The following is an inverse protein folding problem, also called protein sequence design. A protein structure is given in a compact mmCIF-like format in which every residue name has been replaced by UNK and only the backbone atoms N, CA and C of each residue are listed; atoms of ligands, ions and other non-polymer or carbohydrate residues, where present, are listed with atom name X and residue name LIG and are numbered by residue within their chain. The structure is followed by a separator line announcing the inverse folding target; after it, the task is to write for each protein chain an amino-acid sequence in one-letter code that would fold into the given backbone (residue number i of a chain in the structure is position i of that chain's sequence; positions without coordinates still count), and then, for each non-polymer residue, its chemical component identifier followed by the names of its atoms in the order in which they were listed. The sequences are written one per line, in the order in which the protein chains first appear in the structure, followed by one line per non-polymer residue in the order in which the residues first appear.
data_IF_138177913067
#
_entry.id   IF_138177913067
#
_cell.length_a   1.000
_cell.length_b   1.000
_cell.length_c   1.000
_cell.angle_alpha   90.00
_cell.angle_beta   90.00
_cell.angle_gamma   90.00
#
_symmetry.space_group_name_H-M   'P 1'
#
loop_
_entity.id
_entity.type
_entity.pdbx_description
1 polymer ?
#
# COMPACT_ATOMS: atom_id res chain seq x y z
N UNK A 1 3.05 -11.29 4.44
CA UNK A 1 3.90 -11.33 5.06
C UNK A 1 4.71 -11.85 6.40
N UNK A 2 4.02 -12.50 7.12
CA UNK A 2 4.15 -13.48 8.49
C UNK A 2 5.24 -14.97 7.69
N UNK A 3 4.77 -15.23 6.34
CA UNK A 3 5.14 -16.59 5.54
C UNK A 3 6.51 -16.32 5.08
N UNK A 4 6.82 -14.69 4.69
CA UNK A 4 8.48 -14.59 4.16
C UNK A 4 8.82 -13.87 5.36
N UNK A 5 8.47 -13.47 6.62
CA UNK A 5 9.23 -13.27 7.60
C UNK A 5 9.86 -14.58 7.95
N UNK A 6 8.73 -15.49 8.78
CA UNK A 6 9.61 -16.88 9.16
C UNK A 6 10.71 -17.52 8.32
N UNK A 7 10.65 -17.18 6.80
CA UNK A 7 11.11 -17.79 5.78
C UNK A 7 13.18 -17.21 5.49
N UNK A 8 12.92 -15.88 6.17
CA UNK A 8 13.63 -14.65 6.20
C UNK A 8 14.83 -15.39 7.28
N UNK A 9 14.06 -15.87 8.43
CA UNK A 9 14.75 -16.00 10.02
C UNK A 9 15.27 -16.95 9.67
N UNK A 10 15.13 -18.05 8.56
CA UNK A 10 15.85 -19.66 9.07
C UNK A 10 16.65 -19.05 8.09
N UNK A 11 16.97 -17.71 7.25
CA UNK A 11 18.54 -17.58 6.39
C UNK A 11 19.59 -17.30 7.11
N UNK A 12 20.45 -17.48 6.84
CA UNK A 12 22.16 -16.88 7.45
C UNK A 12 22.31 -15.84 6.91
N UNK A 13 22.95 -14.42 7.85
CA UNK A 13 23.33 -13.39 7.23
C UNK A 13 21.54 -12.69 7.50
N UNK A 14 20.89 -12.66 7.88
CA UNK A 14 20.06 -11.64 8.06
C UNK A 14 19.30 -11.53 9.42
N UNK A 15 19.38 -10.05 9.70
CA UNK A 15 18.71 -9.28 10.84
C UNK A 15 17.50 -8.95 10.66
N UNK A 16 16.53 -9.22 11.18
CA UNK A 16 15.23 -8.29 11.11
C UNK A 16 14.89 -7.59 12.83
N UNK A 17 15.55 -6.48 12.45
CA UNK A 17 15.10 -5.68 14.09
C UNK A 17 13.41 -4.36 13.94
N UNK A 18 12.19 -5.32 14.39
CA UNK A 18 11.39 -4.56 14.80
C UNK A 18 11.54 -3.07 15.87
N UNK A 19 10.83 -2.32 15.39
CA UNK A 19 10.72 -1.04 16.41
C UNK A 19 12.34 0.04 16.58
N UNK A 20 12.99 -0.52 15.13
CA UNK A 20 14.05 0.56 14.66
C UNK A 20 13.90 1.22 13.27
N UNK A 21 14.04 2.23 13.79
CA UNK A 21 13.26 3.52 13.17
C UNK A 21 14.53 4.28 11.99
N UNK A 22 14.38 4.24 10.80
CA UNK A 22 16.05 5.23 10.47
C UNK A 22 15.48 6.46 10.48
N UNK A 23 16.12 7.16 11.11
CA UNK A 23 16.11 8.92 11.13
C UNK A 23 16.85 10.21 10.60
N UNK A 24 17.96 9.25 10.09
CA UNK A 24 18.79 9.43 9.14
C UNK A 24 19.61 8.78 7.97
N UNK A 25 20.03 9.78 6.91
CA UNK A 25 20.55 9.25 6.03
C UNK A 25 21.36 9.78 5.49
N UNK A 26 22.98 9.43 5.58
CA UNK A 26 23.99 9.92 5.29
C UNK A 26 25.02 9.31 4.43
N UNK A 27 24.66 9.74 2.90
CA UNK A 27 25.71 9.40 2.11
C UNK A 27 27.55 9.98 2.25
N UNK A 28 28.35 9.15 2.01
CA UNK A 28 29.73 9.51 2.62
C UNK A 28 30.36 9.28 1.22
N UNK A 29 31.58 9.79 1.01
CA UNK A 29 32.51 10.25 -0.09
C UNK A 29 32.89 8.88 -0.43
N UNK A 30 33.28 8.19 0.26
CA UNK A 30 33.83 6.71 -0.03
C UNK A 30 32.55 5.76 -0.58
N UNK A 31 31.53 6.43 -1.21
CA UNK A 31 30.77 5.12 -1.26
C UNK A 31 29.70 4.48 -0.09
N UNK A 32 30.48 4.74 1.01
CA UNK A 32 29.09 3.95 1.79
C UNK A 32 28.40 4.82 2.37
N UNK A 33 27.55 4.64 3.15
CA UNK A 33 25.97 5.24 3.24
C UNK A 33 26.17 5.35 5.03
N UNK A 34 25.87 6.08 5.67
CA UNK A 34 25.35 6.32 7.52
C UNK A 34 24.26 6.59 7.93
N UNK A 35 23.71 5.54 8.35
CA UNK A 35 22.34 5.61 9.25
C UNK A 35 22.00 6.05 10.18
N UNK A 36 21.22 6.85 11.21
CA UNK A 36 21.10 7.04 11.91
C UNK A 36 19.91 6.58 12.02
N UNK A 37 19.67 5.60 13.47
CA UNK A 37 18.82 4.21 14.01
C UNK A 37 18.13 4.73 15.05
N UNK A 38 16.95 5.12 15.27
CA UNK A 38 16.01 4.85 16.51
C UNK A 38 15.57 4.42 17.09
N UNK A 39 15.74 3.55 18.43
CA UNK A 39 14.61 2.67 19.14
C UNK A 39 13.88 3.29 20.52
N UNK A 40 12.74 2.59 20.98
CA UNK A 40 12.30 2.52 21.88
C UNK A 40 13.30 3.48 22.78
N UNK A 41 14.44 2.92 23.40
CA UNK A 41 15.20 3.15 24.03
C UNK A 41 16.30 4.75 24.20
N UNK A 42 17.27 3.69 22.65
CA UNK A 42 17.84 4.95 22.30
C UNK A 42 18.42 5.12 20.98
N UNK A 43 19.30 5.68 20.55
CA UNK A 43 19.89 5.76 19.41
C UNK A 43 21.71 5.18 18.94
N UNK A 44 21.34 4.59 17.57
CA UNK A 44 22.79 4.36 17.25
C UNK A 44 22.75 4.62 15.89
N UNK A 45 24.42 4.08 15.52
CA UNK A 45 24.60 4.44 13.73
C UNK A 45 25.14 2.79 13.43
N UNK A 46 24.38 2.95 12.10
CA UNK A 46 25.02 1.91 10.95
C UNK A 46 25.69 2.66 9.54
N UNK A 47 26.81 2.12 9.41
CA UNK A 47 27.35 2.12 8.04
C UNK A 47 27.75 1.02 7.11
N UNK A 48 27.26 0.98 6.26
CA UNK A 48 26.78 0.20 5.39
C UNK A 48 27.20 0.80 3.75
N UNK A 49 27.60 -0.42 2.96
CA UNK A 49 27.93 -0.08 1.55
C UNK A 49 26.55 0.17 0.72
N UNK A 50 25.47 -0.26 1.38
CA UNK A 50 24.24 -0.04 0.20
C UNK A 50 22.99 0.06 1.44
N UNK A 51 22.32 0.73 0.94
CA UNK A 51 20.86 0.92 1.62
C UNK A 51 19.83 0.83 -0.05
N UNK A 52 18.59 0.11 0.70
CA UNK A 52 17.35 -0.21 0.17
C UNK A 52 16.30 0.43 0.34
N UNK A 53 15.58 1.41 0.03
CA UNK A 53 14.64 1.93 0.76
C UNK A 53 13.23 1.36 -0.04
N UNK A 54 13.21 0.91 0.80
CA UNK A 54 11.03 0.10 0.91
C UNK A 54 10.25 0.94 1.70
N UNK A 55 10.31 2.13 2.32
CA UNK A 55 9.56 2.91 3.38
C UNK A 55 8.38 3.13 3.31
N UNK A 56 8.11 2.93 1.25
CA UNK A 56 6.32 3.22 0.94
C UNK A 56 6.05 4.28 0.61
N UNK A 57 4.93 5.12 0.32
CA UNK A 57 4.74 5.94 -0.71
C UNK A 57 5.41 7.15 0.44
N UNK A 58 4.74 7.51 1.76
CA UNK A 58 5.72 8.73 2.37
C UNK A 58 7.12 8.51 2.58
N UNK A 59 7.67 7.53 1.83
CA UNK A 59 9.07 7.83 2.33
C UNK A 59 9.89 8.42 3.24
N UNK A 60 10.67 8.48 4.49
CA UNK A 60 11.30 9.75 4.81
C UNK A 60 12.78 9.57 4.39
N UNK A 61 13.35 8.57 3.68
CA UNK A 61 14.64 8.73 2.90
C UNK A 61 14.41 9.16 2.19
N UNK A 62 13.40 9.04 1.12
CA UNK A 62 12.91 10.34 0.12
C UNK A 62 13.55 11.48 -0.01
N UNK A 63 12.20 12.07 1.31
CA UNK A 63 12.15 13.12 1.70
C UNK A 63 13.59 13.77 2.28
N UNK A 64 14.25 12.88 2.81
CA UNK A 64 15.36 13.63 3.28
C UNK A 64 16.32 14.04 2.42
N UNK A 65 16.77 13.09 1.37
CA UNK A 65 17.32 13.19 0.12
C UNK A 65 16.99 14.53 -0.88
N UNK A 66 15.70 14.94 -0.14
CA UNK A 66 15.15 16.34 -1.13
C UNK A 66 14.56 15.40 -2.49
N UNK A 67 14.46 14.36 -2.76
CA UNK A 67 13.75 13.62 -3.82
C UNK A 67 12.00 13.53 -3.78
N UNK A 68 11.79 13.61 -5.10
CA UNK A 68 10.05 13.73 -5.16
C UNK A 68 9.62 12.86 -5.98
N UNK A 69 7.95 12.43 -5.66
CA UNK A 69 7.52 11.59 -6.67
C UNK A 69 7.07 12.32 -7.75
N UNK A 70 7.40 12.14 -9.09
CA UNK A 70 6.45 12.98 -9.99
C UNK A 70 5.37 12.16 -10.79
N UNK A 71 4.29 13.14 -11.29
CA UNK A 71 3.67 12.30 -12.22
C UNK A 71 2.16 12.88 -11.49
N UNK A 72 0.77 12.12 -11.56
CA UNK A 72 -0.44 12.69 -11.71
C UNK A 72 -1.00 12.49 -10.88
N UNK A 73 -2.11 12.72 -9.85
CA UNK A 73 -2.58 12.60 -8.96
C UNK A 73 -4.24 12.42 -9.48
N UNK A 74 -5.07 11.67 -9.16
CA UNK A 74 -6.15 11.48 -9.41
C UNK A 74 -7.03 12.03 -8.77
N UNK A 75 -8.17 12.80 -8.64
CA UNK A 75 -8.83 13.56 -7.73
C UNK A 75 -10.38 12.48 -7.95
N UNK A 76 -10.43 11.26 -8.21
CA UNK A 76 -11.16 10.15 -7.78
C UNK A 76 -10.93 9.44 -6.20
N UNK A 77 -12.26 9.47 -6.07
CA UNK A 77 -12.32 8.60 -4.45
C UNK A 77 -12.57 7.72 -4.71
N UNK A 78 -12.40 6.29 -4.09
CA UNK A 78 -12.69 5.16 -3.70
C UNK A 78 -13.52 5.01 -2.57
N UNK A 79 -14.07 4.64 -2.10
CA UNK A 79 -14.79 3.74 -0.87
C UNK A 79 -13.87 2.12 -0.88
N UNK A 80 -13.30 1.95 0.11
CA UNK A 80 -12.97 0.43 0.09
C UNK A 80 -13.13 0.03 1.61
N UNK A 81 -14.09 -1.33 1.62
CA UNK A 81 -14.52 -1.82 2.80
C UNK A 81 -14.56 -3.34 2.45
N UNK A 82 -13.55 -4.12 4.03
CA UNK A 82 -13.95 -5.32 3.68
C UNK A 82 -15.31 -5.70 4.89
N UNK A 83 -15.50 -6.64 4.29
CA UNK A 83 -17.30 -7.13 5.50
C UNK A 83 -17.14 -8.64 5.26
N UNK A 84 -17.67 -8.95 6.88
CA UNK A 84 -17.89 -10.65 6.59
C UNK A 84 -18.92 -10.61 6.64
N UNK A 85 -19.60 -11.68 5.69
CA UNK A 85 -20.88 -11.86 5.83
C UNK A 85 -20.83 -13.23 6.28
N UNK A 86 -22.47 -13.29 7.07
CA UNK A 86 -22.71 -14.55 7.75
C UNK A 86 -23.29 -15.70 7.59
N UNK A 87 -23.56 -15.44 5.98
CA UNK A 87 -23.71 -16.88 5.52
C UNK A 87 -22.57 -17.00 4.10
N UNK A 88 -22.43 -18.04 3.41
CA UNK A 88 -21.69 -18.33 2.42
C UNK A 88 -22.33 -17.57 0.76
N UNK A 89 -21.33 -16.80 0.15
CA UNK A 89 -21.85 -15.50 -1.08
C UNK A 89 -21.43 -16.52 -1.97
N UNK A 90 -21.75 -16.51 -3.42
CA UNK A 90 -21.15 -16.60 -4.11
C UNK A 90 -19.70 -16.45 -4.86
N UNK A 91 -18.52 -17.30 -5.05
CA UNK A 91 -17.17 -16.82 -5.21
C UNK A 91 -17.20 -16.50 -6.51
N UNK A 92 -18.15 -15.26 -7.00
CA UNK A 92 -17.75 -14.69 -8.11
C UNK A 92 -17.57 -13.19 -7.77
N UNK A 93 -16.18 -12.44 -9.09
CA UNK A 93 -16.18 -10.97 -9.04
C UNK A 93 -16.79 -10.40 -9.82
N UNK A 94 -17.42 -9.05 -9.40
CA UNK A 94 -18.20 -8.42 -9.69
C UNK A 94 -17.97 -7.23 -10.36
N UNK A 95 -18.54 -6.38 -10.87
CA UNK A 95 -17.87 -5.21 -11.77
C UNK A 95 -19.12 -4.39 -11.96
N UNK A 96 -19.57 -3.67 -11.75
CA UNK A 96 -20.84 -3.03 -12.27
C UNK A 96 -20.34 -0.91 -12.97
N UNK A 97 -20.47 -1.12 -14.18
CA UNK A 97 -20.53 0.35 -14.42
C UNK A 97 -21.23 1.56 -13.57
N UNK A 98 -22.67 1.44 -13.81
CA UNK A 98 -23.15 2.33 -13.34
C UNK A 98 -24.94 1.84 -12.75
N UNK A 99 -24.44 1.19 -11.72
CA UNK A 99 -25.75 -0.19 -10.51
C UNK A 99 -26.52 0.55 -10.20
N UNK A 100 -27.84 0.65 -10.14
CA UNK A 100 -28.78 1.58 -9.77
C UNK A 100 -28.69 1.59 -8.12
N UNK A 101 -27.76 0.96 -7.31
CA UNK A 101 -27.43 0.87 -6.03
C UNK A 101 -26.72 2.15 -5.94
N UNK A 102 -25.82 2.60 -7.04
CA UNK A 102 -24.30 3.54 -6.89
C UNK A 102 -24.75 4.37 -8.28
N UNK A 103 -25.52 5.08 -8.21
CA UNK A 103 -25.53 6.10 -9.48
C UNK A 103 -24.58 6.53 -10.43
N UNK A 104 -24.28 6.53 -11.60
CA UNK A 104 -23.31 7.75 -11.97
C UNK A 104 -21.74 7.44 -11.41
N UNK A 105 -21.57 5.87 -11.02
CA UNK A 105 -19.80 5.73 -10.26
C UNK A 105 -19.99 4.16 -10.76
N UNK A 106 -18.94 3.51 -10.68
CA UNK A 106 -18.67 2.27 -10.65
C UNK A 106 -18.50 1.73 -8.94
N UNK A 107 -18.64 0.09 -9.39
CA UNK A 107 -18.98 -0.36 -8.23
C UNK A 107 -18.32 -2.05 -8.16
N UNK A 108 -17.42 -2.23 -7.23
CA UNK A 108 -16.65 -3.91 -7.34
C UNK A 108 -16.88 -4.63 -6.46
N UNK A 109 -16.82 -5.95 -6.48
CA UNK A 109 -17.00 -6.75 -5.68
C UNK A 109 -16.24 -8.06 -5.91
N UNK A 110 -15.25 -8.01 -4.91
CA UNK A 110 -13.94 -9.10 -4.80
C UNK A 110 -14.33 -10.40 -3.75
N UNK A 111 -14.64 -11.28 -3.79
CA UNK A 111 -14.94 -12.40 -2.78
C UNK A 111 -13.18 -12.72 -2.03
N UNK A 112 -13.14 -13.03 -1.06
CA UNK A 112 -11.77 -13.04 -0.49
C UNK A 112 -11.99 -14.21 0.40
N UNK A 113 -11.03 -15.12 1.32
CA UNK A 113 -11.01 -15.89 1.89
C UNK A 113 -11.97 -15.93 3.30
N UNK A 114 -12.16 -16.98 3.98
CA UNK A 114 -12.98 -16.20 4.95
C UNK A 114 -14.38 -16.11 5.72
N UNK A 115 -14.85 -15.78 4.17
CA UNK A 115 -16.37 -15.57 4.22
C UNK A 115 -16.09 -13.77 4.16
N UNK A 116 -14.87 -13.16 3.57
CA UNK A 116 -15.12 -11.07 3.61
C UNK A 116 -14.93 -11.24 2.31
N UNK A 117 -16.15 -10.10 2.16
CA UNK A 117 -16.41 -9.85 0.60
C UNK A 117 -15.18 -8.31 0.61
N UNK A 118 -14.56 -7.88 -0.40
CA UNK A 118 -13.91 -6.74 -0.21
C UNK A 118 -14.84 -6.19 -1.33
N UNK A 119 -15.33 -4.68 -0.96
CA UNK A 119 -16.32 -4.06 -1.90
C UNK A 119 -15.78 -2.68 -1.98
N UNK A 120 -15.49 -2.24 -3.32
CA UNK A 120 -14.67 -1.11 -3.64
C UNK A 120 -15.72 -0.58 -4.77
N UNK A 121 -16.20 0.94 -3.91
CA UNK A 121 -16.63 2.09 -4.67
C UNK A 121 -17.01 3.54 -5.43
N UNK A 122 -16.89 3.62 -6.62
CA UNK A 122 -16.13 4.69 -7.02
C UNK A 122 -17.05 6.04 -5.98
N UNK A 123 -16.07 7.03 -5.71
CA UNK A 123 -16.78 8.33 -5.35
C UNK A 123 -16.82 9.64 -6.01
N UNK A 124 -17.36 10.72 -6.19
CA UNK A 124 -17.00 11.62 -7.24
C UNK A 124 -15.82 12.39 -6.69
N UNK A 125 -15.34 12.99 -6.96
CA UNK A 125 -14.49 13.67 -7.02
C UNK A 125 -14.28 14.89 -5.62
N UNK A 126 -15.38 15.50 -5.32
CA UNK A 126 -15.69 15.99 -4.33
C UNK A 126 -16.49 15.33 -2.93
N UNK A 127 -16.10 14.25 -2.95
CA UNK A 127 -16.25 13.39 -1.77
C UNK A 127 -15.79 13.48 -0.80
N UNK A 128 -16.63 14.03 0.36
CA UNK A 128 -16.12 14.09 1.57
C UNK A 128 -15.32 12.90 1.87
N UNK A 129 -14.08 12.10 2.76
CA UNK A 129 -13.49 11.22 2.92
C UNK A 129 -14.42 10.46 4.42
N UNK A 130 -14.07 11.79 5.24
CA UNK A 130 -14.78 11.53 6.52
C UNK A 130 -16.27 11.17 6.45
N UNK A 131 -17.03 11.56 5.87
CA UNK A 131 -18.23 11.65 5.58
C UNK A 131 -18.62 10.27 4.72
N UNK A 132 -18.24 9.77 3.81
CA UNK A 132 -18.09 8.40 3.20
C UNK A 132 -17.34 7.28 3.67
N UNK A 133 -16.89 7.60 5.07
CA UNK A 133 -16.12 5.96 5.85
C UNK A 133 -16.96 6.28 7.20
N UNK A 134 -18.39 7.30 6.97
CA UNK A 134 -19.20 6.76 8.30
C UNK A 134 -19.97 5.40 8.36
N UNK A 135 -19.39 4.56 9.41
CA UNK A 135 -19.86 3.08 9.31
C UNK A 135 -21.24 2.74 8.95
N UNK A 136 -22.56 3.66 9.15
CA UNK A 136 -23.81 3.71 9.12
C UNK A 136 -24.53 4.14 7.70
N UNK A 137 -23.50 5.07 7.04
CA UNK A 137 -23.53 5.06 5.73
C UNK A 137 -22.67 3.99 4.89
N UNK A 138 -22.26 3.87 5.16
CA UNK A 138 -21.80 2.20 4.30
C UNK A 138 -22.09 1.25 4.87
N UNK A 139 -22.56 1.08 5.79
CA UNK A 139 -23.75 -0.36 5.93
C UNK A 139 -25.09 -0.16 4.96
N UNK A 140 -25.55 1.01 4.46
CA UNK A 140 -26.59 1.59 3.81
C UNK A 140 -26.00 1.27 2.48
N UNK A 141 -25.36 1.78 2.39
CA UNK A 141 -24.98 1.20 0.74
C UNK A 141 -24.74 -0.28 0.81
N UNK A 142 -24.32 -0.78 1.48
CA UNK A 142 -23.51 -2.34 1.11
C UNK A 142 -24.88 -2.68 1.25
N UNK A 143 -25.76 -2.74 1.98
CA UNK A 143 -27.31 -3.42 2.23
C UNK A 143 -28.01 -2.38 0.62
N UNK A 144 -27.73 -1.89 0.38
CA UNK A 144 -28.41 -1.65 -1.16
C UNK A 144 -28.07 -2.71 -2.16
N UNK A 145 -26.80 -2.84 -1.98
CA UNK A 145 -25.97 -3.91 -2.83
C UNK A 145 -26.16 -4.88 -2.53
N UNK A 146 -26.31 -5.77 -1.65
CA UNK A 146 -26.37 -7.07 -1.83
C UNK A 146 -27.80 -7.06 -1.10
N UNK A 147 -28.52 -6.31 -0.84
CA UNK A 147 -30.10 -6.70 -0.89
C UNK A 147 -30.27 -7.20 0.78
N UNK A 148 -31.72 -6.59 1.39
CA UNK A 148 -31.77 -6.52 2.70
C UNK A 148 -31.70 -7.65 3.85
N UNK A 149 -32.06 -8.67 3.13
CA UNK A 149 -31.28 -10.19 3.55
C UNK A 149 -30.44 -10.82 4.01
N UNK A 150 -29.04 -9.88 3.30
CA UNK A 150 -27.41 -10.55 3.85
C UNK A 150 -27.38 -9.60 4.74
N UNK A 151 -27.06 -10.70 6.12
CA UNK A 151 -26.19 -10.42 7.28
C UNK A 151 -24.62 -10.13 7.31
N UNK A 152 -24.02 -9.39 7.38
CA UNK A 152 -22.75 -8.89 7.86
C UNK A 152 -21.94 -7.99 8.85
N UNK A 153 -21.12 -8.34 8.68
CA UNK A 153 -20.25 -7.44 10.17
C UNK A 153 -19.05 -6.65 9.19
N UNK A 154 -18.50 -5.00 9.48
CA UNK A 154 -17.87 -4.22 8.52
C UNK A 154 -16.73 -4.66 9.84
N UNK A 155 -15.73 -4.89 9.03
CA UNK A 155 -14.18 -5.21 9.44
C UNK A 155 -13.42 -4.48 9.23
N UNK A 156 -13.38 -3.79 8.13
CA UNK A 156 -12.72 -2.54 7.64
C UNK A 156 -13.20 -1.69 6.80
N UNK A 157 -13.14 0.12 7.00
CA UNK A 157 -13.13 1.04 5.83
C UNK A 157 -12.10 1.97 5.53
N UNK A 158 -11.86 2.18 3.99
CA UNK A 158 -10.93 3.50 4.40
C UNK A 158 -11.37 3.95 2.68
N UNK A 159 -11.25 5.53 2.41
CA UNK A 159 -11.47 6.23 1.48
C UNK A 159 -9.82 6.65 1.06
N UNK A 160 -9.81 6.25 -0.29
CA UNK A 160 -8.27 6.30 -1.47
C UNK A 160 -8.45 7.19 -2.21
N UNK A 161 -7.47 8.09 -2.21
CA UNK A 161 -7.37 9.17 -3.52
C UNK A 161 -5.85 8.19 -4.54
N UNK A 162 -6.05 7.74 -5.52
CA UNK A 162 -5.27 6.98 -6.38
C UNK A 162 -4.05 8.19 -6.98
N UNK A 163 -2.93 7.76 -7.15
CA UNK A 163 -1.93 8.36 -7.97
C UNK A 163 -0.91 7.41 -8.55
N UNK A 164 -0.52 8.08 -9.94
CA UNK A 164 0.34 7.77 -10.83
C UNK A 164 1.56 8.47 -10.76
N UNK A 165 2.50 7.92 -9.78
CA UNK A 165 4.12 8.88 -9.37
C UNK A 165 4.93 7.90 -9.79
N UNK A 166 6.06 8.34 -9.96
CA UNK A 166 7.44 7.45 -9.86
C UNK A 166 8.43 8.45 -9.61
N UNK A 167 9.60 8.48 -9.06
CA UNK A 167 11.06 9.03 -8.98
C UNK A 167 11.42 8.86 -10.57
N UNK A 168 12.25 10.09 -10.64
CA UNK A 168 12.88 10.05 -11.82
C UNK A 168 14.15 9.14 -12.13
N UNK A 169 14.70 8.73 -11.38
CA UNK A 169 15.92 7.95 -11.29
C UNK A 169 15.93 7.01 -9.87
N UNK A 170 15.64 5.78 -9.60
CA UNK A 170 15.58 4.79 -8.77
C UNK A 170 16.77 4.63 -8.02
N UNK A 171 18.09 5.25 -8.55
CA UNK A 171 19.13 4.92 -7.91
C UNK A 171 20.06 6.41 -7.87
N UNK A 172 20.28 6.60 -6.03
CA UNK A 172 21.02 7.93 -5.43
C UNK A 172 22.59 7.15 -4.85
N UNK A 173 23.68 7.41 -5.76
CA UNK A 173 24.96 6.38 -5.52
C UNK A 173 24.63 5.15 -5.10
N UNK A 174 24.97 5.15 -3.22
CA UNK A 174 24.56 3.54 -3.07
C UNK A 174 23.30 3.27 -2.19
N UNK A 175 22.07 4.18 -2.64
CA UNK A 175 20.89 4.08 -1.94
C UNK A 175 19.91 4.00 -2.91
N UNK A 176 19.37 2.97 -3.16
CA UNK A 176 18.34 2.40 -4.02
C UNK A 176 16.78 2.39 -3.52
N UNK A 177 15.81 2.76 -4.44
CA UNK A 177 14.27 2.73 -3.58
C UNK A 177 13.49 1.51 -5.08
N UNK A 178 12.78 0.84 -4.09
CA UNK A 178 11.74 0.07 -4.71
C UNK A 178 10.40 -0.01 -3.88
N UNK A 179 9.72 -0.56 -5.07
CA UNK A 179 8.55 -0.34 -4.80
C UNK A 179 7.57 0.96 -4.50
N UNK A 180 6.70 1.28 -3.38
CA UNK A 180 5.89 2.57 -3.48
C UNK A 180 7.17 3.47 -2.49
N UNK A 181 8.13 3.25 -2.38
CA UNK A 181 8.90 4.55 -2.13
C UNK A 181 9.80 5.45 -3.44
N UNK A 182 10.00 4.14 -4.58
CA UNK A 182 10.23 4.68 -5.83
C UNK A 182 9.26 5.10 -6.77
N UNK A 183 8.20 4.02 -6.99
CA UNK A 183 6.35 4.64 -7.77
C UNK A 183 5.22 4.29 -7.04
N UNK A 184 4.20 4.69 -7.55
CA UNK A 184 2.95 4.41 -7.40
C UNK A 184 1.81 4.32 -8.21
N UNK A 185 1.38 3.55 -8.39
CA UNK A 185 0.62 2.94 -9.36
C UNK A 185 -0.79 2.80 -9.26
N UNK A 186 -2.03 3.08 -9.70
CA UNK A 186 -3.12 2.89 -9.61
C UNK A 186 -2.97 1.50 -9.27
N UNK A 187 -4.62 1.11 -8.60
CA UNK A 187 -4.58 -0.33 -8.26
C UNK A 187 -5.16 -0.94 -9.62
N UNK A 188 -5.92 -0.61 -10.26
CA UNK A 188 -5.92 -1.24 -11.73
C UNK A 188 -5.47 -2.08 -12.29
N UNK A 189 -5.69 -3.59 -12.36
CA UNK A 189 -4.56 -4.52 -12.62
C UNK A 189 -3.51 -5.23 -11.66
N UNK A 190 -4.06 -4.49 -10.55
CA UNK A 190 -2.96 -5.44 -9.61
C UNK A 190 -1.62 -4.81 -9.62
N UNK A 191 -1.06 -3.95 -10.26
CA UNK A 191 0.62 -3.44 -10.96
C UNK A 191 1.27 -3.19 -9.26
N UNK A 192 0.73 -2.73 -8.44
CA UNK A 192 1.40 -2.23 -6.84
C UNK A 192 2.50 -2.86 -6.59
N UNK A 193 1.68 -3.95 -5.52
CA UNK A 193 2.65 -5.07 -5.18
C UNK A 193 3.83 -5.84 -6.30
N UNK A 194 2.96 -5.76 -7.54
CA UNK A 194 3.98 -7.04 -8.69
C UNK A 194 4.73 -6.26 -8.75
N UNK A 195 4.63 -4.96 -9.16
CA UNK A 195 5.58 -3.61 -9.25
C UNK A 195 6.96 -4.03 -8.30
N UNK A 196 6.51 -4.16 -7.57
CA UNK A 196 7.49 -4.11 -5.79
C UNK A 196 8.56 -5.12 -6.07
N UNK A 197 7.88 -6.13 -6.29
CA UNK A 197 8.05 -7.55 -6.40
C UNK A 197 9.53 -7.59 -7.69
N UNK A 198 9.00 -7.11 -8.45
CA UNK A 198 9.75 -7.11 -10.01
C UNK A 198 10.99 -6.06 -9.76
N UNK A 199 10.90 -4.82 -9.36
CA UNK A 199 12.15 -3.84 -8.20
C UNK A 199 13.15 -4.90 -7.29
N UNK A 200 12.98 -5.52 -6.64
CA UNK A 200 13.28 -6.36 -6.08
C UNK A 200 14.25 -7.39 -6.70
N UNK A 201 13.63 -8.17 -7.55
CA UNK A 201 13.92 -9.10 -8.46
C UNK A 201 14.79 -8.27 -9.22
N UNK A 202 14.81 -7.62 -10.02
CA UNK A 202 15.49 -6.85 -10.91
C UNK A 202 16.93 -6.60 -10.25
N UNK A 203 16.17 -5.79 -8.80
CA UNK A 203 17.71 -5.14 -8.11
C UNK A 203 18.56 -6.50 -7.01
N UNK A 204 18.23 -7.43 -6.79
CA UNK A 204 19.19 -8.30 -6.55
C UNK A 204 20.21 -8.60 -6.67
N UNK A 205 20.28 -8.86 -8.38
CA UNK A 205 21.28 -9.80 -9.10
C UNK A 205 22.33 -8.70 -9.42
N UNK A 206 22.15 -7.22 -9.66
CA UNK A 206 22.78 -5.81 -9.47
C UNK A 206 23.47 -5.79 -8.27
N UNK A 207 23.06 -6.27 -7.36
CA UNK A 207 24.11 -5.80 -5.96
C UNK A 207 24.62 -6.93 -5.25
N UNK A 208 24.22 -7.95 -5.85
CA UNK A 208 25.17 -9.60 -5.94
C UNK A 208 26.83 -9.54 -5.53
#
# INVERSE_FOLDING_TARGET
EEFLERHIRTMKFNDIRRSHEVVDVNPKTDSTVLLTVKTPKDEYKIETKYVIAADGVKSPLRNKLGLELKGQKFEEKFLITDIRVKKSYPMERRFWFEPVFHHGQSALLHVQPDNILRIDLQLGPHADPDIESNPDRVKNRIRKMLGEGVGFDIEWISVYTFSCRRMDKFTHGSIFFAGDSAHVVSPFGARGGNGGVQDVDNLSWKIS
#
